data_IF_303008813393
#
_entry.id   IF_303008813393
#
_cell.length_a   1.000
_cell.length_b   1.000
_cell.length_c   1.000
_cell.angle_alpha   90.00
_cell.angle_beta   90.00
_cell.angle_gamma   90.00
#
_symmetry.space_group_name_H-M   'P 1'
#
loop_
_entity.id
_entity.type
_entity.pdbx_description
1 polymer ?
#
# COMPACT_ATOMS: atom_id res chain seq x y z
N UNK A 1 20.83 -11.45 -3.55
CA UNK A 1 20.12 -10.08 -3.76
C UNK A 1 19.83 -10.39 -5.20
N UNK A 2 18.75 -10.03 -5.82
CA UNK A 2 19.04 -9.51 -7.90
C UNK A 2 19.46 -8.37 -7.96
N UNK A 3 20.38 -7.86 -9.00
CA UNK A 3 20.47 -6.52 -9.83
C UNK A 3 19.21 -5.79 -10.48
N UNK A 4 19.13 -4.97 -10.30
CA UNK A 4 18.69 -3.82 -11.20
C UNK A 4 19.59 -2.76 -12.29
N UNK A 5 19.80 -3.22 -13.26
CA UNK A 5 20.94 -3.08 -13.96
C UNK A 5 20.35 -1.41 -15.66
N UNK A 6 21.06 -0.33 -15.02
CA UNK A 6 20.48 0.65 -15.86
C UNK A 6 21.46 0.69 -16.90
N UNK A 7 21.22 1.05 -18.12
CA UNK A 7 22.34 1.73 -19.34
C UNK A 7 22.10 2.80 -19.87
N UNK A 8 23.04 3.74 -19.83
CA UNK A 8 22.65 5.27 -20.09
C UNK A 8 23.93 5.93 -20.73
N UNK A 9 23.89 6.66 -22.06
CA UNK A 9 25.01 7.62 -22.32
C UNK A 9 24.88 8.72 -21.06
N UNK A 10 24.34 9.06 -20.00
CA UNK A 10 24.20 9.91 -19.18
C UNK A 10 23.91 9.35 -17.52
N UNK A 11 25.17 8.75 -17.00
CA UNK A 11 25.08 8.08 -15.77
C UNK A 11 24.41 8.96 -14.88
N UNK A 12 25.53 10.37 -14.64
CA UNK A 12 25.16 10.97 -13.28
C UNK A 12 24.59 11.81 -13.28
N UNK A 13 23.80 12.26 -13.98
CA UNK A 13 22.41 12.56 -14.73
C UNK A 13 21.05 11.85 -14.05
N UNK A 14 21.36 10.88 -14.75
CA UNK A 14 20.28 9.77 -14.76
C UNK A 14 20.22 9.05 -13.02
N UNK A 15 21.50 8.91 -12.75
CA UNK A 15 21.18 8.52 -10.62
C UNK A 15 19.98 9.30 -10.02
N UNK A 16 21.15 10.62 -9.94
CA UNK A 16 19.98 11.35 -8.90
C UNK A 16 18.29 11.51 -9.51
N UNK A 17 18.63 11.37 -10.97
CA UNK A 17 16.39 11.26 -11.02
C UNK A 17 15.72 10.12 -10.98
N UNK A 18 16.41 9.42 -10.84
CA UNK A 18 16.02 8.08 -10.53
C UNK A 18 15.64 7.56 -9.08
N UNK A 19 16.89 8.54 -8.39
CA UNK A 19 16.39 8.41 -7.11
C UNK A 19 15.17 8.97 -6.11
N UNK A 20 15.05 10.57 -7.22
CA UNK A 20 14.42 11.50 -7.03
C UNK A 20 13.08 11.08 -7.05
N UNK A 21 12.71 10.15 -8.31
CA UNK A 21 11.49 9.44 -8.59
C UNK A 21 11.40 8.35 -7.71
N UNK A 22 12.18 7.24 -7.29
CA UNK A 22 12.03 6.53 -6.47
C UNK A 22 11.46 7.46 -4.83
N UNK A 23 11.95 8.26 -4.54
CA UNK A 23 11.78 9.15 -3.45
C UNK A 23 10.33 9.57 -3.29
N UNK A 24 9.82 9.94 -4.87
CA UNK A 24 8.62 10.56 -5.54
C UNK A 24 7.28 9.47 -4.81
N UNK A 25 7.77 8.56 -5.25
CA UNK A 25 6.54 7.27 -5.51
C UNK A 25 6.82 7.30 -4.23
N UNK A 26 7.64 6.76 -3.24
CA UNK A 26 7.59 6.32 -1.98
C UNK A 26 6.89 7.07 -1.29
N UNK A 27 6.95 8.38 -1.57
CA UNK A 27 6.25 9.16 -0.71
C UNK A 27 4.13 9.60 -1.27
N UNK A 28 4.21 9.27 -2.21
CA UNK A 28 2.87 8.89 -2.74
C UNK A 28 2.24 7.71 -2.05
N UNK A 29 2.86 6.62 -2.22
CA UNK A 29 2.76 5.43 -1.83
C UNK A 29 1.82 5.87 -0.19
N UNK A 30 3.36 5.73 0.59
CA UNK A 30 2.57 6.20 2.12
C UNK A 30 1.93 7.35 2.71
N UNK A 31 1.70 7.92 1.74
CA UNK A 31 0.21 8.86 1.68
C UNK A 31 -1.08 7.98 1.40
N UNK A 32 -1.24 7.61 0.16
CA UNK A 32 -2.45 6.66 0.13
C UNK A 32 -2.28 5.62 0.92
N UNK A 33 -1.19 4.79 1.86
CA UNK A 33 -1.33 3.75 2.47
C UNK A 33 -2.02 4.42 3.86
N UNK A 34 -1.52 5.05 4.33
CA UNK A 34 -2.05 6.65 5.56
C UNK A 34 -3.54 6.95 5.44
N UNK A 35 -3.99 7.08 4.28
CA UNK A 35 -5.53 7.58 3.83
C UNK A 35 -6.12 6.18 4.06
N UNK A 36 -5.55 5.03 3.19
CA UNK A 36 -6.30 3.89 3.22
C UNK A 36 -6.33 3.05 4.71
N UNK A 37 -5.32 3.50 5.40
CA UNK A 37 -5.19 2.77 6.91
C UNK A 37 -6.90 3.85 7.99
N UNK A 38 -6.66 5.19 7.47
CA UNK A 38 -8.13 6.35 7.81
C UNK A 38 -9.33 5.64 7.75
N UNK A 39 -9.26 4.93 6.04
CA UNK A 39 -10.78 4.15 5.99
C UNK A 39 -10.85 2.42 6.92
N UNK A 40 -9.70 2.38 6.83
CA UNK A 40 -10.09 1.09 7.66
C UNK A 40 -10.14 0.91 9.38
N UNK A 41 -9.55 2.05 9.95
CA UNK A 41 -9.91 2.74 11.20
C UNK A 41 -11.21 2.87 11.34
N UNK A 42 -11.81 3.46 10.55
CA UNK A 42 -13.16 3.57 10.29
C UNK A 42 -14.20 2.47 11.03
N UNK A 43 -14.01 1.49 9.75
CA UNK A 43 -14.62 -0.12 9.75
C UNK A 43 -14.12 -0.91 11.27
N UNK A 44 -12.77 -0.67 11.59
CA UNK A 44 -12.35 -1.21 12.66
C UNK A 44 -12.90 -0.77 13.86
N UNK A 45 -13.39 0.42 13.78
CA UNK A 45 -13.63 1.10 15.38
C UNK A 45 -15.20 0.72 14.77
N UNK A 46 -15.50 0.82 13.91
CA UNK A 46 -17.34 0.57 13.92
C UNK A 46 -18.11 -0.78 14.33
N UNK A 47 -17.13 -2.11 13.92
CA UNK A 47 -17.68 -3.28 14.26
C UNK A 47 -16.44 -3.97 15.47
N UNK A 48 -15.48 -3.43 15.75
CA UNK A 48 -14.70 -3.63 17.07
C UNK A 48 -13.69 -4.74 16.63
N UNK A 49 -13.63 -4.57 15.19
CA UNK A 49 -13.36 -5.90 14.70
C UNK A 49 -12.33 -5.51 13.67
N UNK A 50 -10.61 -6.18 13.60
CA UNK A 50 -9.61 -5.94 12.73
C UNK A 50 -9.83 -6.55 11.34
N UNK A 51 -9.23 -5.46 10.16
CA UNK A 51 -9.46 -6.12 8.73
C UNK A 51 -8.76 -7.74 8.52
N UNK A 52 -7.70 -7.94 9.39
CA UNK A 52 -7.01 -8.58 8.93
C UNK A 52 -7.72 -10.50 9.38
N UNK A 53 -8.95 -10.32 9.88
CA UNK A 53 -9.99 -11.10 10.90
C UNK A 53 -11.22 -11.22 9.75
N UNK A 54 -11.76 -9.80 9.52
CA UNK A 54 -13.19 -9.29 9.35
C UNK A 54 -14.03 -10.51 8.95
N UNK A 55 -13.19 -11.19 7.66
CA UNK A 55 -13.67 -12.33 6.62
C UNK A 55 -13.94 -13.29 7.31
N UNK A 56 -13.48 -13.60 8.12
CA UNK A 56 -13.54 -15.02 9.01
C UNK A 56 -14.30 -15.15 10.17
N UNK A 57 -15.06 -13.66 10.27
CA UNK A 57 -16.06 -13.37 11.92
C UNK A 57 -16.94 -12.71 11.63
N UNK A 58 -17.26 -11.89 10.17
CA UNK A 58 -18.67 -11.26 9.99
C UNK A 58 -19.16 -11.68 8.06
N UNK A 59 -20.12 -11.63 8.34
CA UNK A 59 -20.75 -11.74 7.01
C UNK A 59 -20.82 -10.75 6.35
N UNK A 60 -21.48 -10.09 5.22
CA UNK A 60 -22.20 -9.39 5.00
C UNK A 60 -23.33 -8.65 5.47
N UNK A 61 -24.37 -9.62 6.11
CA UNK A 61 -25.64 -9.76 6.82
C UNK A 61 -25.01 -9.14 8.41
N UNK A 62 -24.57 -9.48 8.95
CA UNK A 62 -23.50 -8.40 10.18
C UNK A 62 -23.14 -7.01 9.79
N UNK A 63 -23.06 -6.78 8.73
CA UNK A 63 -22.85 -4.85 8.37
C UNK A 63 -24.32 -4.54 8.02
N UNK A 64 -24.45 -3.20 8.86
CA UNK A 64 -24.98 -2.09 8.47
C UNK A 64 -25.71 -1.51 6.93
N UNK A 65 -24.62 -1.55 6.68
CA UNK A 65 -24.58 -1.56 4.64
C UNK A 65 -24.12 -2.66 4.00
N UNK A 66 -24.44 -3.79 5.02
CA UNK A 66 -24.49 -5.15 3.95
C UNK A 66 -23.60 -5.56 2.96
N UNK A 67 -23.98 -5.94 2.01
CA UNK A 67 -22.91 -6.51 0.98
C UNK A 67 -21.94 -4.80 0.40
N UNK A 68 -22.49 -3.74 0.39
CA UNK A 68 -21.96 -2.58 -0.24
C UNK A 68 -20.87 -2.39 0.91
N UNK A 69 -20.85 -2.24 2.16
CA UNK A 69 -20.16 -2.14 2.79
C UNK A 69 -18.99 -2.95 3.22
N UNK A 70 -19.52 -4.58 3.17
CA UNK A 70 -19.03 -5.60 2.89
C UNK A 70 -17.30 -5.34 2.19
N UNK A 71 -18.18 -5.14 0.98
CA UNK A 71 -17.07 -5.28 -0.58
C UNK A 71 -16.35 -3.86 -0.15
N UNK A 72 -16.56 -2.68 0.22
CA UNK A 72 -16.11 -1.72 0.56
C UNK A 72 -14.63 -1.76 1.27
N UNK A 73 -14.94 -2.80 2.50
CA UNK A 73 -13.80 -2.62 3.32
C UNK A 73 -13.14 -3.77 2.82
N UNK A 74 -13.34 -4.83 1.88
CA UNK A 74 -12.56 -5.76 1.36
C UNK A 74 -11.89 -4.97 0.30
N UNK A 75 -12.21 -4.44 -0.38
CA UNK A 75 -11.39 -3.87 -1.76
C UNK A 75 -10.31 -2.52 -0.33
N UNK A 76 -10.65 -1.88 0.34
CA UNK A 76 -10.19 -1.29 0.97
C UNK A 76 -9.08 -1.97 1.92
N UNK A 77 -8.94 -3.19 1.96
CA UNK A 77 -8.10 -3.96 2.62
C UNK A 77 -7.11 -4.27 1.99
N UNK A 78 -7.64 -5.04 0.72
CA UNK A 78 -6.98 -5.56 -0.22
C UNK A 78 -5.80 -4.51 -0.92
N UNK A 79 -6.46 -3.03 -1.11
CA UNK A 79 -5.60 -1.96 -1.37
C UNK A 79 -4.38 -1.72 -0.21
N UNK A 80 -5.02 -1.53 0.76
CA UNK A 80 -3.50 -1.55 1.75
C UNK A 80 -2.74 -2.61 1.58
N UNK A 81 -2.79 -3.34 1.23
CA UNK A 81 -1.89 -4.47 1.53
C UNK A 81 -0.71 -4.45 0.07
N UNK A 82 -1.58 -4.15 -0.73
CA UNK A 82 -0.97 -4.00 -2.25
C UNK A 82 -0.16 -2.72 -2.30
N UNK A 83 -0.48 -1.66 -1.31
CA UNK A 83 0.42 -0.37 -0.86
C UNK A 83 1.76 -0.79 -0.10
N UNK A 84 1.17 -1.70 0.82
CA UNK A 84 2.48 -2.10 1.68
C UNK A 84 3.59 -2.91 0.92
N UNK A 85 3.24 -3.91 0.09
CA UNK A 85 4.11 -4.21 -0.57
C UNK A 85 4.36 -3.55 -1.57
N UNK A 86 4.53 -2.68 -2.60
CA UNK A 86 4.99 -1.43 -2.98
C UNK A 86 5.78 -1.32 -2.16
N UNK A 87 5.89 -0.71 -1.31
CA UNK A 87 6.45 0.17 -0.51
C UNK A 87 7.63 -0.62 0.11
N UNK A 88 6.97 -1.87 0.37
CA UNK A 88 8.60 -2.73 1.27
C UNK A 88 9.15 -2.79 0.05
N UNK A 89 9.03 -3.09 -1.23
CA UNK A 89 9.71 -3.64 -2.75
C UNK A 89 10.59 -2.65 -2.78
N UNK A 90 10.38 -0.80 -2.33
CA UNK A 90 10.71 0.39 -3.00
C UNK A 90 11.82 0.72 -1.91
N UNK A 91 11.54 0.27 -0.24
CA UNK A 91 12.43 0.45 0.39
C UNK A 91 13.48 -0.43 0.80
N UNK A 92 13.38 -1.70 -0.21
CA UNK A 92 14.40 -2.73 -0.11
C UNK A 92 15.37 -2.74 -1.40
N UNK A 93 15.39 -1.49 -1.92
CA UNK A 93 16.37 -0.79 -2.65
C UNK A 93 17.76 -0.33 -2.13
N UNK A 94 18.64 -1.00 -2.70
CA UNK A 94 19.96 -0.65 -2.29
C UNK A 94 20.86 0.27 -3.47
N UNK A 95 21.53 1.54 -3.36
CA UNK A 95 21.56 2.06 -4.20
C UNK A 95 23.67 1.72 -4.56
N UNK A 96 23.89 0.55 -5.40
CA UNK A 96 25.18 0.48 -5.39
C UNK A 96 25.63 1.60 -6.38
N UNK A 97 27.12 2.17 -5.71
CA UNK A 97 27.82 3.44 -6.37
C UNK A 97 28.21 2.82 -7.67
#
# INVERSE_FOLDING_TARGET
MAELIFKTDNPEGVRELVKKAIAAELCRLENSQRLARKRLDYFEEKYQQRSSQFQDRLAAEDMEGRDLEYVEWMGEYQFFLELEEKIKSLKSLEYVS
#
